data_IF_558599361573
#
_entry.id   IF_558599361573
#
_cell.length_a   1.000
_cell.length_b   1.000
_cell.length_c   1.000
_cell.angle_alpha   90.00
_cell.angle_beta   90.00
_cell.angle_gamma   90.00
#
_symmetry.space_group_name_H-M   'P 1'
#
loop_
_entity.id
_entity.type
_entity.pdbx_description
1 polymer ?
#
# COMPACT_ATOMS: atom_id res chain seq x y z
N UNK A 1 17.08 14.97 -31.52
CA UNK A 1 15.79 13.68 -30.70
C UNK A 1 15.52 14.04 -29.06
N UNK A 2 14.82 14.58 -28.71
CA UNK A 2 14.84 14.84 -27.07
C UNK A 2 12.67 14.12 -27.19
N UNK A 3 12.31 13.49 -26.61
CA UNK A 3 11.03 12.87 -26.74
C UNK A 3 10.35 13.96 -25.33
N UNK A 4 9.74 14.96 -25.99
CA UNK A 4 9.29 15.81 -24.86
C UNK A 4 7.94 14.96 -24.51
N UNK A 5 8.28 14.93 -23.08
CA UNK A 5 7.61 14.09 -21.78
C UNK A 5 6.58 15.57 -21.83
N UNK A 6 5.40 15.07 -22.35
CA UNK A 6 3.95 15.57 -22.08
C UNK A 6 3.46 16.04 -20.58
N UNK A 7 4.60 16.10 -19.78
CA UNK A 7 3.57 16.36 -18.15
C UNK A 7 2.13 17.03 -18.06
N UNK A 8 1.21 16.26 -18.53
CA UNK A 8 -0.22 16.21 -18.65
C UNK A 8 -0.62 17.29 -17.85
N UNK A 9 -0.20 18.29 -17.47
CA UNK A 9 -0.92 19.51 -16.25
C UNK A 9 -2.37 19.45 -16.82
N UNK A 10 -3.15 18.36 -15.58
CA UNK A 10 -4.15 18.51 -15.26
C UNK A 10 -4.97 19.58 -14.90
N UNK A 11 -5.81 20.60 -15.92
CA UNK A 11 -6.33 21.78 -15.57
C UNK A 11 -7.48 21.96 -14.37
N UNK A 12 -7.29 22.60 -13.63
CA UNK A 12 -8.02 22.63 -11.79
C UNK A 12 -9.11 22.91 -12.23
N UNK A 13 -9.26 23.46 -13.16
CA UNK A 13 -11.09 23.02 -13.75
C UNK A 13 -12.40 22.08 -14.52
N UNK A 14 -11.77 21.07 -14.93
CA UNK A 14 -12.15 19.52 -15.08
C UNK A 14 -11.86 18.63 -13.59
N UNK A 15 -12.49 19.41 -12.47
CA UNK A 15 -12.65 18.37 -11.15
C UNK A 15 -13.64 17.64 -11.26
N UNK A 16 -14.63 17.92 -12.13
CA UNK A 16 -15.50 16.67 -11.96
C UNK A 16 -16.02 16.62 -13.02
N UNK A 17 -16.12 14.96 -13.88
CA UNK A 17 -16.08 14.83 -15.01
C UNK A 17 -17.60 13.30 -14.65
N UNK A 18 -18.27 13.45 -15.36
CA UNK A 18 -19.60 12.71 -15.27
C UNK A 18 -20.14 11.91 -16.60
N UNK A 19 -19.71 10.75 -17.20
CA UNK A 19 -20.06 10.19 -18.73
C UNK A 19 -20.54 8.77 -18.33
N UNK A 20 -20.61 8.00 -19.46
CA UNK A 20 -21.01 7.19 -19.23
C UNK A 20 -19.50 5.29 -19.03
N UNK A 21 -18.49 6.19 -19.54
CA UNK A 21 -17.31 5.37 -19.44
C UNK A 21 -16.29 5.98 -18.40
N UNK A 22 -16.26 7.79 -17.89
CA UNK A 22 -15.64 8.57 -17.49
C UNK A 22 -16.25 8.92 -16.29
N UNK A 23 -15.55 8.90 -14.63
CA UNK A 23 -16.09 9.38 -14.00
C UNK A 23 -14.92 10.12 -12.99
N UNK A 24 -15.49 11.20 -13.07
CA UNK A 24 -13.92 12.10 -12.32
C UNK A 24 -14.62 12.58 -10.85
N UNK A 25 -14.02 12.26 -9.86
CA UNK A 25 -13.57 13.77 -8.78
C UNK A 25 -12.81 14.18 -8.53
N UNK A 26 -12.68 15.14 -7.32
CA UNK A 26 -11.26 15.71 -6.95
C UNK A 26 -10.29 14.65 -6.68
N UNK A 27 -10.61 13.29 -6.45
CA UNK A 27 -8.94 12.39 -5.95
C UNK A 27 -9.22 10.86 -6.58
N UNK A 28 -10.61 10.69 -7.11
CA UNK A 28 -10.85 9.55 -7.71
C UNK A 28 -10.98 9.80 -9.04
N UNK A 29 -10.23 9.07 -10.28
CA UNK A 29 -10.75 8.42 -11.52
C UNK A 29 -11.37 7.08 -11.71
N UNK A 30 -12.64 7.16 -11.90
CA UNK A 30 -13.47 5.46 -12.08
C UNK A 30 -13.36 5.77 -14.09
N UNK A 31 -12.50 4.54 -15.13
CA UNK A 31 -12.30 4.72 -16.15
C UNK A 31 -12.61 3.18 -16.96
N UNK A 32 -13.55 3.43 -17.29
CA UNK A 32 -14.02 2.07 -17.88
C UNK A 32 -12.89 1.35 -18.97
N UNK A 33 -12.62 0.60 -19.19
CA UNK A 33 -11.66 -0.01 -20.09
C UNK A 33 -11.86 -1.29 -20.95
N UNK A 34 -11.38 -1.68 -22.12
CA UNK A 34 -11.25 -2.97 -22.52
C UNK A 34 -10.30 -4.08 -22.07
N UNK A 35 -10.65 -4.84 -21.21
CA UNK A 35 -10.04 -5.74 -20.51
C UNK A 35 -9.57 -6.55 -21.80
N UNK A 36 -7.84 -6.82 -21.10
CA UNK A 36 -6.70 -7.03 -22.03
C UNK A 36 -6.28 -8.81 -22.14
N UNK A 37 -6.95 -9.11 -21.11
CA UNK A 37 -7.03 -10.53 -20.70
C UNK A 37 -8.22 -11.23 -20.93
N UNK A 38 -9.04 -11.00 -21.05
CA UNK A 38 -10.66 -11.40 -21.19
C UNK A 38 -11.62 -11.01 -22.23
N UNK A 39 -12.69 -11.56 -22.80
CA UNK A 39 -13.60 -10.84 -23.66
C UNK A 39 -14.76 -10.00 -22.75
N UNK A 40 -14.07 -8.88 -22.15
CA UNK A 40 -14.88 -8.38 -21.46
C UNK A 40 -14.26 -6.66 -20.97
N UNK A 41 -15.09 -6.26 -20.37
CA UNK A 41 -14.60 -4.72 -20.05
C UNK A 41 -14.20 -5.01 -18.44
N UNK A 42 -13.14 -3.67 -17.74
CA UNK A 42 -12.69 -3.37 -16.94
C UNK A 42 -12.56 -2.09 -16.23
N UNK A 43 -12.75 -1.79 -15.04
CA UNK A 43 -12.79 -0.11 -14.61
C UNK A 43 -11.29 -0.48 -13.69
N UNK A 44 -10.74 0.75 -14.11
CA UNK A 44 -9.54 0.96 -13.54
C UNK A 44 -9.90 2.78 -12.33
N UNK A 45 -9.11 2.41 -11.19
CA UNK A 45 -9.34 3.18 -10.04
C UNK A 45 -8.13 3.92 -10.11
N UNK A 46 -8.15 5.14 -10.64
CA UNK A 46 -6.85 5.92 -10.17
C UNK A 46 -7.38 6.73 -9.08
N UNK A 47 -6.28 7.00 -8.09
CA UNK A 47 -6.03 7.90 -7.10
C UNK A 47 -5.58 9.34 -7.71
N UNK A 48 -5.86 10.67 -8.02
CA UNK A 48 -5.75 11.80 -8.03
C UNK A 48 -3.98 11.83 -8.04
N UNK A 49 -2.94 12.15 -8.80
CA UNK A 49 -1.69 12.32 -8.38
C UNK A 49 -0.75 11.17 -8.79
N UNK A 50 -1.72 9.95 -8.85
CA UNK A 50 -0.53 8.79 -9.22
C UNK A 50 -1.11 8.09 -10.73
N UNK A 51 0.40 7.38 -11.06
CA UNK A 51 0.42 6.74 -12.39
C UNK A 51 -0.11 5.37 -12.47
N UNK A 52 -0.62 4.90 -11.67
CA UNK A 52 -0.87 3.96 -11.80
C UNK A 52 -2.49 3.47 -11.04
N UNK A 53 -2.85 2.87 -11.84
CA UNK A 53 -4.39 2.28 -11.24
C UNK A 53 -4.09 1.76 -9.83
N UNK A 54 -4.56 2.23 -8.48
CA UNK A 54 -4.94 1.16 -7.21
C UNK A 54 -5.95 0.39 -7.37
N UNK A 55 -6.76 0.34 -7.86
CA UNK A 55 -7.56 -0.80 -8.49
C UNK A 55 -8.03 -0.97 -10.13
N UNK A 56 -8.06 -2.28 -10.42
CA UNK A 56 -8.57 -2.57 -11.98
C UNK A 56 -9.33 -3.79 -11.15
N UNK A 57 -10.26 -4.06 -12.09
CA UNK A 57 -11.50 -5.13 -11.35
C UNK A 57 -12.45 -5.52 -12.87
N UNK A 58 -13.10 -6.09 -12.43
CA UNK A 58 -13.88 -6.65 -14.08
C UNK A 58 -15.22 -5.50 -13.82
N UNK A 59 -15.67 -5.53 -15.38
CA UNK A 59 -16.91 -4.16 -15.08
C UNK A 59 -18.05 -4.86 -15.75
N UNK A 60 -19.21 -4.94 -14.86
CA UNK A 60 -19.87 -5.43 -16.15
C UNK A 60 -20.29 -4.91 -17.74
N UNK A 61 -20.62 -5.61 -18.70
CA UNK A 61 -21.45 -5.76 -19.90
C UNK A 61 -23.07 -5.08 -19.30
N UNK A 62 -23.13 -4.41 -20.40
CA UNK A 62 -24.40 -3.63 -20.44
C UNK A 62 -25.32 -4.66 -20.77
N UNK A 63 -26.29 -4.00 -21.25
CA UNK A 63 -28.19 -4.64 -21.39
C UNK A 63 -27.40 -5.27 -22.98
N UNK A 64 -26.81 -4.96 -23.83
CA UNK A 64 -26.47 -5.18 -24.84
C UNK A 64 -25.57 -6.51 -25.00
N UNK A 65 -24.91 -6.72 -24.19
CA UNK A 65 -23.94 -7.69 -23.90
C UNK A 65 -22.58 -7.38 -24.88
N UNK A 66 -22.52 -6.23 -25.38
CA UNK A 66 -21.12 -5.64 -25.99
C UNK A 66 -20.93 -4.44 -25.45
N UNK A 67 -21.36 -3.48 -25.28
CA UNK A 67 -21.08 -2.02 -24.28
C UNK A 67 -21.28 -2.25 -23.31
N UNK A 68 -20.11 -1.89 -22.04
CA UNK A 68 -19.78 -2.13 -21.08
C UNK A 68 -21.19 -1.20 -20.01
N UNK A 69 -21.56 -1.23 -18.83
CA UNK A 69 -22.61 -0.70 -18.24
C UNK A 69 -22.20 0.32 -18.07
N UNK A 70 -23.26 1.56 -18.35
CA UNK A 70 -22.51 2.92 -18.12
C UNK A 70 -22.47 3.01 -16.33
N UNK A 71 -21.42 4.22 -15.81
CA UNK A 71 -20.81 4.57 -14.63
C UNK A 71 -21.77 4.68 -13.85
N UNK A 72 -22.45 4.99 -12.52
CA UNK A 72 -23.58 5.92 -11.88
C UNK A 72 -22.93 5.91 -10.76
N UNK A 73 -23.52 7.21 -10.15
CA UNK A 73 -23.13 7.29 -8.67
C UNK A 73 -23.00 6.44 -7.64
N UNK A 74 -23.87 5.88 -7.80
CA UNK A 74 -23.88 4.54 -6.93
C UNK A 74 -22.44 3.59 -6.73
N UNK A 75 -22.32 3.17 -8.26
CA UNK A 75 -21.20 1.92 -8.65
C UNK A 75 -19.75 3.29 -8.31
N UNK A 76 -19.86 4.66 -8.47
CA UNK A 76 -18.54 4.92 -8.91
C UNK A 76 -17.93 5.05 -7.09
N UNK A 77 -18.96 5.74 -6.28
CA UNK A 77 -18.56 5.50 -4.67
C UNK A 77 -18.48 4.16 -4.00
N UNK A 78 -19.17 3.20 -5.02
CA UNK A 78 -19.06 1.50 -4.10
C UNK A 78 -17.22 1.23 -4.85
N UNK A 79 -17.22 1.94 -6.12
CA UNK A 79 -15.69 1.56 -6.77
C UNK A 79 -14.54 2.55 -5.69
N UNK A 80 -14.84 3.88 -5.42
CA UNK A 80 -13.96 4.80 -4.74
C UNK A 80 -13.83 4.22 -3.20
N UNK A 81 -14.35 3.48 -2.41
CA UNK A 81 -14.67 2.51 -1.24
C UNK A 81 -13.46 1.10 -1.13
N UNK A 82 -13.60 0.50 -2.50
CA UNK A 82 -12.82 -0.64 -2.71
C UNK A 82 -10.99 -0.13 -3.10
N UNK A 83 -10.91 1.19 -3.90
CA UNK A 83 -9.80 1.35 -4.59
C UNK A 83 -9.45 1.96 -2.91
N UNK A 84 -9.41 2.92 -2.20
CA UNK A 84 -9.15 3.50 -0.84
C UNK A 84 -8.73 2.10 0.33
N UNK A 85 -9.97 0.97 0.01
CA UNK A 85 -9.28 -0.13 1.21
C UNK A 85 -8.05 -1.01 0.40
N UNK A 86 -8.29 -1.26 -0.93
CA UNK A 86 -6.88 -1.41 -1.21
C UNK A 86 -5.83 -1.12 -0.93
N UNK A 87 -5.59 0.51 -1.39
CA UNK A 87 -4.88 1.56 -0.78
C UNK A 87 -4.11 1.05 0.71
N UNK A 88 -4.91 1.61 1.61
CA UNK A 88 -4.93 1.09 2.98
C UNK A 88 -4.07 -0.07 3.03
N UNK A 89 -4.99 -0.93 2.67
CA UNK A 89 -4.18 -2.54 3.24
C UNK A 89 -2.92 -2.81 2.22
N UNK A 90 -2.49 -2.21 0.97
CA UNK A 90 -1.26 -2.35 0.85
C UNK A 90 -0.42 -1.62 1.78
N UNK A 91 -0.34 0.21 2.07
CA UNK A 91 0.05 0.66 3.12
C UNK A 91 0.12 -0.22 4.23
N UNK A 92 -1.26 -1.00 5.26
CA UNK A 92 -0.51 -1.44 6.03
C UNK A 92 0.11 -2.75 6.22
N UNK A 93 0.36 -3.74 4.57
CA UNK A 93 1.27 -4.94 4.30
C UNK A 93 2.99 -4.18 3.70
N UNK A 94 2.72 -2.95 3.77
CA UNK A 94 4.56 -2.54 3.56
C UNK A 94 4.93 -2.18 5.03
N UNK A 95 3.77 -1.60 6.08
CA UNK A 95 3.89 -1.78 7.02
C UNK A 95 4.61 -2.42 8.03
N UNK A 96 3.54 -3.92 7.67
CA UNK A 96 3.98 -4.99 8.83
C UNK A 96 5.70 -5.96 7.84
N UNK A 97 5.59 -5.45 6.93
CA UNK A 97 6.91 -5.97 6.52
C UNK A 97 8.30 -5.07 6.74
N UNK A 98 8.38 -4.15 6.89
CA UNK A 98 8.98 -2.86 7.04
C UNK A 98 9.48 -3.10 8.89
N UNK A 99 8.08 -3.00 9.57
CA UNK A 99 7.93 -3.16 11.01
C UNK A 99 7.22 -3.83 11.88
N UNK A 100 8.41 -5.10 12.38
CA UNK A 100 7.94 -6.06 12.65
C UNK A 100 8.32 -5.78 14.27
N UNK A 101 7.56 -6.81 15.01
CA UNK A 101 7.58 -6.83 16.49
C UNK A 101 7.25 -8.27 17.57
N UNK A 102 8.09 -8.60 18.33
CA UNK A 102 7.81 -9.32 18.95
C UNK A 102 7.60 -9.08 20.64
N UNK A 103 7.13 -9.58 21.47
CA UNK A 103 6.70 -9.59 22.56
C UNK A 103 7.70 -10.90 23.40
N UNK A 104 8.51 -10.48 23.84
CA UNK A 104 9.29 -11.55 25.31
C UNK A 104 9.21 -11.65 26.83
N UNK A 105 8.94 -12.30 27.29
CA UNK A 105 9.05 -12.34 28.72
C UNK A 105 10.40 -12.91 29.10
N UNK A 106 11.38 -11.80 29.66
CA UNK A 106 12.60 -12.23 30.45
C UNK A 106 12.27 -12.23 31.76
N UNK A 107 13.63 -12.62 32.47
CA UNK A 107 13.95 -12.38 33.86
C UNK A 107 13.78 -10.85 34.62
N UNK A 108 13.75 -10.32 33.63
CA UNK A 108 13.48 -8.52 34.04
C UNK A 108 12.35 -7.88 34.08
N UNK A 109 11.34 -8.89 33.02
CA UNK A 109 9.67 -8.57 32.85
C UNK A 109 9.72 -8.77 31.36
N UNK A 110 8.70 -8.08 30.65
CA UNK A 110 8.32 -8.28 29.35
C UNK A 110 9.16 -7.12 28.83
N UNK A 111 9.61 -7.84 27.77
CA UNK A 111 10.63 -6.94 26.86
C UNK A 111 9.73 -6.85 24.87
N UNK A 112 9.82 -5.91 24.74
CA UNK A 112 9.07 -5.73 23.08
C UNK A 112 10.16 -6.07 22.39
N UNK A 113 10.41 -6.77 21.39
CA UNK A 113 11.96 -6.76 20.24
C UNK A 113 11.40 -6.11 19.08
N UNK A 114 11.68 -4.88 18.31
CA UNK A 114 11.05 -4.47 16.82
C UNK A 114 12.15 -4.59 16.28
N UNK A 115 12.02 -4.72 15.49
CA UNK A 115 12.68 -5.04 13.77
C UNK A 115 12.33 -3.70 13.00
N UNK A 116 12.85 -2.42 12.50
CA UNK A 116 12.50 -2.08 11.85
C UNK A 116 13.85 -1.65 11.07
N UNK A 117 12.65 -1.59 9.32
CA UNK A 117 13.72 -2.18 8.03
C UNK A 117 13.29 -0.71 7.39
N UNK A 118 14.59 -0.35 6.66
CA UNK A 118 14.48 0.70 5.97
C UNK A 118 15.17 0.53 4.34
N UNK A 119 14.31 0.27 3.76
CA UNK A 119 14.00 0.17 2.13
C UNK A 119 14.99 1.29 1.45
N UNK A 120 16.18 1.35 1.32
CA UNK A 120 17.05 2.33 1.19
C UNK A 120 17.37 1.51 -0.19
N UNK A 121 17.44 2.07 -1.49
CA UNK A 121 17.76 1.56 -2.91
C UNK A 121 19.48 1.37 -2.87
N UNK A 122 20.44 1.95 -2.16
CA UNK A 122 21.82 2.24 -2.42
C UNK A 122 22.53 0.94 -0.65
N UNK A 123 21.58 1.09 0.18
CA UNK A 123 22.02 0.90 1.55
C UNK A 123 21.02 0.23 2.51
N UNK A 124 20.19 -0.53 2.19
CA UNK A 124 19.30 -1.43 2.69
C UNK A 124 19.70 -1.94 3.77
N UNK A 125 18.99 -1.24 5.42
CA UNK A 125 19.63 -1.81 6.43
C UNK A 125 18.34 -1.89 7.26
N UNK A 126 18.70 -2.71 8.87
CA UNK A 126 17.26 -2.61 9.64
C UNK A 126 17.96 -2.63 11.14
N UNK A 127 16.69 -2.04 11.79
CA UNK A 127 17.09 -1.60 13.30
C UNK A 127 16.55 -2.46 14.12
N UNK A 128 17.24 -3.05 15.02
CA UNK A 128 17.02 -3.97 16.84
C UNK A 128 16.73 -3.14 17.41
N UNK A 129 15.47 -3.17 18.52
CA UNK A 129 15.15 -2.03 19.30
C UNK A 129 14.74 -3.42 20.23
N UNK A 130 15.03 -2.75 21.96
CA UNK A 130 14.36 -3.80 22.62
C UNK A 130 13.69 -2.64 24.06
N UNK A 131 13.27 -2.59 23.81
CA UNK A 131 11.59 -1.39 24.95
C UNK A 131 11.31 -2.52 26.18
N UNK A 132 11.06 -2.21 26.98
CA UNK A 132 10.55 -2.34 28.67
C UNK A 132 8.90 -2.67 28.31
N UNK A 133 8.17 -2.89 29.54
CA UNK A 133 7.01 -2.58 29.74
C UNK A 133 6.19 -1.47 29.30
N UNK A 134 7.24 -0.12 29.85
CA UNK A 134 6.93 1.34 29.59
C UNK A 134 7.23 1.88 28.48
N UNK A 135 7.79 1.22 27.38
CA UNK A 135 8.22 1.57 26.25
C UNK A 135 9.52 2.38 26.45
N UNK A 136 10.32 2.28 27.55
CA UNK A 136 11.75 2.37 27.37
C UNK A 136 12.67 1.78 26.80
N UNK A 137 13.74 2.41 26.08
CA UNK A 137 14.72 1.58 25.17
C UNK A 137 15.83 1.33 26.08
N UNK A 138 16.13 -0.51 25.86
CA UNK A 138 16.98 -0.98 26.70
C UNK A 138 17.92 -1.12 26.02
N UNK A 139 18.01 -1.22 24.97
CA UNK A 139 19.26 -1.48 23.61
C UNK A 139 18.67 -1.65 22.40
N UNK A 140 19.68 -0.98 20.92
CA UNK A 140 19.20 -0.72 19.98
C UNK A 140 20.69 -0.84 19.36
N UNK A 141 20.45 -1.96 18.10
CA UNK A 141 21.65 -2.49 17.42
C UNK A 141 21.12 -2.41 15.95
N UNK A 142 22.02 -1.74 14.49
CA UNK A 142 22.14 -1.93 13.37
C UNK A 142 22.51 -3.56 12.83
N UNK A 143 21.06 -3.93 11.90
CA UNK A 143 21.47 -5.74 11.46
C UNK A 143 21.22 -4.93 9.80
N UNK A 144 21.87 -6.09 9.23
CA UNK A 144 21.58 -6.01 7.77
C UNK A 144 19.72 -6.25 7.39
N UNK A 145 19.35 -6.08 6.42
CA UNK A 145 17.96 -5.67 6.29
C UNK A 145 17.51 -6.77 6.15
N UNK A 146 18.47 -7.91 5.12
CA UNK A 146 17.50 -9.29 5.41
C UNK A 146 17.54 -9.94 6.86
N UNK A 147 17.56 -9.54 8.05
CA UNK A 147 18.37 -10.30 9.25
C UNK A 147 16.60 -11.27 9.42
N UNK A 148 17.21 -12.12 9.69
CA UNK A 148 15.78 -13.29 10.02
C UNK A 148 15.18 -12.82 11.50
N UNK A 149 14.25 -12.03 11.64
CA UNK A 149 13.63 -11.55 13.04
C UNK A 149 12.48 -12.59 12.86
N UNK A 150 12.83 -13.43 14.12
CA UNK A 150 11.95 -14.50 14.93
C UNK A 150 12.24 -14.22 16.34
N UNK A 151 11.38 -15.53 16.97
CA UNK A 151 11.47 -15.49 18.54
C UNK A 151 12.99 -16.14 19.03
N UNK A 152 13.50 -17.04 18.49
CA UNK A 152 14.63 -17.37 18.41
C UNK A 152 15.82 -16.23 18.32
N UNK A 153 15.83 -15.63 17.55
CA UNK A 153 16.98 -14.75 17.00
C UNK A 153 17.01 -13.45 17.92
N UNK A 154 15.56 -13.24 18.21
CA UNK A 154 15.32 -11.84 19.80
C UNK A 154 15.79 -12.45 20.83
N UNK A 155 15.38 -13.78 21.28
CA UNK A 155 15.94 -14.16 22.47
C UNK A 155 17.44 -14.23 22.68
N UNK A 156 18.11 -14.91 21.44
CA UNK A 156 19.51 -14.53 21.51
C UNK A 156 20.45 -13.22 21.31
N UNK A 157 19.73 -12.09 21.03
CA UNK A 157 20.15 -11.03 21.09
C UNK A 157 19.86 -10.26 22.49
N UNK A 158 18.91 -10.73 23.59
CA UNK A 158 18.30 -10.06 24.56
C UNK A 158 19.43 -11.10 25.67
N UNK A 159 19.62 -12.23 25.12
CA UNK A 159 20.65 -12.62 26.49
C UNK A 159 22.12 -11.92 26.02
N UNK A 160 22.29 -11.36 24.76
CA UNK A 160 23.75 -11.29 24.25
C UNK A 160 23.72 -9.58 25.39
N UNK A 161 22.89 -9.22 25.19
CA UNK A 161 22.89 -7.87 26.17
C UNK A 161 23.21 -7.70 27.66
N UNK A 162 23.07 -9.05 28.46
CA UNK A 162 22.95 -9.42 29.83
C UNK A 162 21.60 -8.89 30.49
N UNK A 163 20.44 -8.63 30.01
CA UNK A 163 19.19 -7.99 30.77
C UNK A 163 18.90 -9.47 31.13
#
# INVERSE_FOLDING_TARGET
>A
MSTDITDTVLNPEDTWTQGDLLWRDERWTAQVIKNEDDEGWAVAMTLAGEQEPALVGPWTMGRDKKNPKPLSAPAFHTLVKTASEVLRRHEQQLHAQLHKSLKLDTEQGRVQVLLDIVPDEDNPYATLSAKDAGGELLAQRRVEAGFKFNETSARNWLASLEL
#
